data_IF_552966976734
#
_entry.id   IF_552966976734
#
_cell.length_a   1.000
_cell.length_b   1.000
_cell.length_c   1.000
_cell.angle_alpha   90.00
_cell.angle_beta   90.00
_cell.angle_gamma   90.00
#
_symmetry.space_group_name_H-M   'P 1'
#
loop_
_entity.id
_entity.type
_entity.pdbx_description
1 polymer ?
#
# COMPACT_ATOMS: atom_id res chain seq x y z
N UNK A 1 10.88 22.25 -21.71
CA UNK A 1 11.02 21.07 -22.10
C UNK A 1 11.06 20.19 -20.87
N UNK A 2 10.08 19.23 -20.91
CA UNK A 2 9.56 18.31 -19.22
C UNK A 2 11.16 17.90 -18.87
N UNK A 3 11.71 17.67 -17.73
CA UNK A 3 12.77 17.06 -17.11
C UNK A 3 12.66 15.81 -17.17
N UNK A 4 11.21 15.59 -18.25
CA UNK A 4 11.20 13.80 -18.05
C UNK A 4 11.31 13.57 -19.48
N UNK A 5 12.45 12.34 -19.67
CA UNK A 5 12.59 11.56 -21.08
C UNK A 5 11.21 11.72 -22.41
N UNK A 6 10.94 11.56 -23.19
CA UNK A 6 10.06 10.49 -23.79
C UNK A 6 9.32 9.51 -23.64
N UNK A 7 8.07 9.87 -22.98
CA UNK A 7 7.00 8.60 -22.45
C UNK A 7 7.73 6.99 -23.58
N UNK A 8 8.26 6.17 -23.04
CA UNK A 8 8.92 5.23 -23.21
C UNK A 8 7.84 3.94 -24.11
N UNK A 9 6.07 4.41 -23.65
CA UNK A 9 4.96 3.79 -23.62
C UNK A 9 4.77 3.96 -25.11
N UNK A 10 4.08 3.26 -26.00
CA UNK A 10 3.80 3.07 -27.57
C UNK A 10 2.01 3.04 -27.50
N UNK A 11 1.18 3.66 -27.64
CA UNK A 11 -0.43 3.10 -28.36
C UNK A 11 0.27 2.19 -28.86
N UNK A 12 -1.03 0.81 -28.55
CA UNK A 12 -1.17 -0.23 -29.30
C UNK A 12 -2.47 -0.88 -29.69
N UNK A 13 -3.40 0.06 -28.90
CA UNK A 13 -4.65 0.01 -29.30
C UNK A 13 -5.82 1.01 -28.29
N UNK A 14 -6.75 1.51 -29.15
CA UNK A 14 -7.71 2.17 -28.66
C UNK A 14 -9.05 1.94 -28.62
N UNK A 15 -9.55 1.99 -27.34
CA UNK A 15 -11.17 1.74 -27.53
C UNK A 15 -12.05 2.73 -26.87
N UNK A 16 -13.01 3.26 -27.56
CA UNK A 16 -13.54 4.13 -27.40
C UNK A 16 -15.15 3.47 -26.30
N UNK A 17 -15.01 3.98 -25.33
CA UNK A 17 -15.85 3.68 -23.81
C UNK A 17 -17.44 4.78 -24.41
N UNK A 18 -18.26 4.11 -24.45
CA UNK A 18 -19.72 4.76 -24.66
C UNK A 18 -19.33 5.82 -23.22
N UNK A 19 -18.97 5.54 -22.37
CA UNK A 19 -19.37 6.53 -21.38
C UNK A 19 -18.19 6.52 -20.47
N UNK A 20 -17.31 7.31 -19.50
CA UNK A 20 -16.60 7.68 -18.49
C UNK A 20 -16.46 6.50 -17.43
N UNK A 21 -15.29 5.51 -17.27
CA UNK A 21 -15.10 4.52 -16.52
C UNK A 21 -14.99 5.33 -14.92
N UNK A 22 -15.50 4.56 -14.09
CA UNK A 22 -15.19 4.38 -12.85
C UNK A 22 -13.20 4.52 -12.35
N UNK A 23 -13.03 5.11 -11.66
CA UNK A 23 -11.31 5.20 -11.47
C UNK A 23 -10.89 3.69 -10.60
N UNK A 24 -11.79 3.01 -9.20
CA UNK A 24 -12.37 2.24 -8.85
C UNK A 24 -12.48 0.72 -9.77
N UNK A 25 -12.86 1.06 -10.85
CA UNK A 25 -13.61 -0.12 -11.65
C UNK A 25 -12.65 -0.76 -12.58
N UNK A 26 -11.21 -1.43 -12.31
CA UNK A 26 -10.29 -1.88 -13.30
C UNK A 26 -10.09 -3.25 -12.27
N UNK A 27 -10.76 -4.70 -12.80
CA UNK A 27 -9.35 -5.37 -12.06
C UNK A 27 -8.73 -6.40 -13.11
N UNK A 28 -7.91 -7.23 -12.48
CA UNK A 28 -7.38 -7.79 -13.78
C UNK A 28 -7.72 -9.63 -13.55
N UNK A 29 -7.96 -10.06 -14.79
CA UNK A 29 -8.07 -11.34 -14.58
C UNK A 29 -7.05 -12.27 -14.87
N UNK A 30 -7.00 -13.61 -13.72
CA UNK A 30 -5.92 -14.28 -14.09
C UNK A 30 -6.10 -15.00 -15.34
N UNK A 31 -5.15 -15.38 -16.18
CA UNK A 31 -5.19 -16.47 -17.11
C UNK A 31 -5.28 -17.89 -16.84
N UNK A 32 -6.15 -18.64 -18.08
CA UNK A 32 -6.11 -19.96 -17.77
C UNK A 32 -4.90 -21.07 -17.91
N UNK A 33 -4.77 -21.14 -16.53
CA UNK A 33 -3.51 -21.48 -15.70
C UNK A 33 -3.16 -20.92 -14.33
N UNK A 34 -3.60 -19.99 -13.87
CA UNK A 34 -3.68 -19.82 -12.20
C UNK A 34 -2.81 -19.44 -11.83
N UNK A 35 -1.52 -19.60 -12.18
CA UNK A 35 -0.11 -19.04 -11.92
C UNK A 35 0.42 -18.01 -12.55
N UNK A 36 1.67 -17.06 -12.06
CA UNK A 36 2.61 -16.56 -12.50
C UNK A 36 3.36 -17.14 -13.76
N UNK A 37 2.99 -17.71 -14.04
CA UNK A 37 3.32 -18.39 -15.69
C UNK A 37 1.82 -18.81 -16.71
N UNK A 38 0.86 -18.28 -16.22
CA UNK A 38 -0.76 -18.33 -16.76
C UNK A 38 -0.30 -17.33 -18.24
N UNK A 39 -1.23 -17.87 -19.23
CA UNK A 39 -1.73 -17.06 -20.65
C UNK A 39 -1.81 -15.79 -20.56
N UNK A 40 -2.16 -15.16 -21.61
CA UNK A 40 -2.22 -13.47 -20.73
C UNK A 40 -3.75 -13.65 -20.72
N UNK A 41 -4.26 -13.19 -19.27
CA UNK A 41 -5.39 -12.73 -19.00
C UNK A 41 -6.38 -12.05 -19.29
N UNK A 42 -6.83 -11.44 -18.77
CA UNK A 42 -7.51 -9.81 -19.42
C UNK A 42 -8.08 -9.03 -18.50
N UNK A 43 -8.49 -8.16 -18.80
CA UNK A 43 -8.76 -6.70 -17.82
C UNK A 43 -10.69 -6.39 -17.61
N UNK A 44 -11.17 -6.31 -16.40
CA UNK A 44 -12.61 -5.75 -16.25
C UNK A 44 -12.73 -4.54 -16.29
N UNK A 45 -12.81 -3.73 -17.03
CA UNK A 45 -12.86 -2.49 -16.63
C UNK A 45 -14.58 -2.08 -16.27
N UNK A 46 -15.18 -1.48 -15.31
CA UNK A 46 -16.44 -0.50 -15.23
C UNK A 46 -16.39 0.49 -15.58
N UNK A 47 -17.62 0.62 -16.52
CA UNK A 47 -18.02 1.84 -16.81
C UNK A 47 -19.24 2.08 -15.96
N UNK A 48 -19.64 3.80 -16.61
CA UNK A 48 -21.04 3.95 -15.97
C UNK A 48 -21.88 3.76 -16.89
N UNK A 49 -23.18 3.61 -15.69
CA UNK A 49 -24.59 3.14 -15.91
C UNK A 49 -24.76 1.89 -16.14
N UNK A 50 -23.77 1.17 -15.26
CA UNK A 50 -23.76 -0.31 -14.91
C UNK A 50 -23.03 -1.13 -15.99
N UNK A 51 -22.05 -0.71 -17.11
CA UNK A 51 -21.55 -1.52 -18.17
C UNK A 51 -20.05 -2.16 -17.19
N UNK A 52 -19.93 -3.08 -17.77
CA UNK A 52 -18.35 -3.84 -17.34
C UNK A 52 -18.04 -4.19 -18.84
N UNK A 53 -16.63 -3.67 -19.19
CA UNK A 53 -16.06 -4.13 -20.58
C UNK A 53 -14.80 -5.00 -20.17
N UNK A 54 -14.65 -5.97 -20.97
CA UNK A 54 -13.53 -7.13 -21.04
C UNK A 54 -12.39 -6.61 -21.86
N UNK A 55 -11.37 -6.53 -21.54
CA UNK A 55 -10.20 -6.56 -22.81
C UNK A 55 -9.52 -7.72 -22.15
N UNK A 56 -8.75 -7.86 -23.37
CA UNK A 56 -7.96 -9.23 -23.55
C UNK A 56 -7.35 -9.41 -25.24
N UNK A 57 -6.19 -10.30 -25.11
CA UNK A 57 -5.72 -10.13 -26.30
C UNK A 57 -6.28 -12.01 -26.82
N UNK A 58 -6.63 -11.76 -28.08
CA UNK A 58 -6.92 -12.99 -29.04
C UNK A 58 -5.32 -13.33 -29.35
N UNK A 59 -5.16 -14.56 -29.25
CA UNK A 59 -4.14 -15.48 -29.92
C UNK A 59 -4.65 -16.07 -31.19
N UNK A 60 -4.49 -15.22 -32.63
CA UNK A 60 -4.98 -15.25 -33.70
C UNK A 60 -3.78 -15.32 -34.11
N UNK A 61 -3.12 -16.87 -34.46
CA UNK A 61 -1.33 -17.08 -34.97
C UNK A 61 -1.42 -16.27 -36.28
N UNK A 62 -0.06 -15.71 -37.06
CA UNK A 62 0.44 -15.48 -36.05
C UNK A 62 0.84 -13.73 -34.94
N UNK A 63 -0.23 -13.70 -35.22
CA UNK A 63 -0.63 -12.03 -33.96
C UNK A 63 -1.86 -11.94 -32.99
N UNK A 64 -1.08 -11.66 -32.31
CA UNK A 64 -1.91 -11.00 -31.37
C UNK A 64 -3.05 -9.65 -31.75
N UNK A 65 -4.12 -10.07 -31.26
CA UNK A 65 -5.50 -8.55 -32.04
C UNK A 65 -5.82 -8.35 -30.12
N UNK A 66 -5.62 -7.24 -30.01
CA UNK A 66 -6.57 -6.58 -28.47
C UNK A 66 -8.35 -7.10 -29.08
N UNK A 67 -9.31 -7.27 -28.12
CA UNK A 67 -10.64 -7.40 -28.23
C UNK A 67 -11.23 -6.46 -27.05
N UNK A 68 -12.17 -5.85 -27.00
CA UNK A 68 -12.94 -5.16 -26.12
C UNK A 68 -14.06 -5.51 -26.49
N UNK A 69 -15.03 -6.26 -25.86
CA UNK A 69 -16.37 -6.18 -25.47
C UNK A 69 -17.75 -6.10 -24.12
N UNK A 70 -18.30 -5.71 -24.44
CA UNK A 70 -19.43 -5.30 -23.14
C UNK A 70 -19.59 -6.69 -22.47
N UNK A 71 -19.60 -6.75 -21.41
CA UNK A 71 -20.17 -8.10 -20.99
C UNK A 71 -21.46 -7.74 -19.79
N UNK A 72 -22.25 -8.63 -20.19
CA UNK A 72 -23.72 -8.63 -19.25
C UNK A 72 -23.66 -9.45 -18.14
N UNK A 73 -23.37 -8.86 -16.73
CA UNK A 73 -23.99 -9.67 -15.46
C UNK A 73 -24.67 -8.84 -15.25
N UNK A 74 -25.18 -10.36 -14.34
CA UNK A 74 -26.87 -10.46 -14.32
C UNK A 74 -27.07 -9.64 -13.01
N UNK A 75 -27.93 -9.20 -13.02
CA UNK A 75 -28.65 -8.17 -11.32
C UNK A 75 -27.91 -6.75 -11.53
N UNK A 76 -26.89 -5.89 -12.86
CA UNK A 76 -26.94 -4.78 -12.62
C UNK A 76 -27.91 -4.23 -13.28
N UNK A 77 -28.99 -3.26 -12.66
CA UNK A 77 -29.75 -2.19 -13.62
C UNK A 77 -28.84 -1.35 -14.53
N UNK A 78 -29.50 -0.95 -15.79
CA UNK A 78 -28.80 -0.01 -16.49
C UNK A 78 -28.75 1.39 -15.59
N UNK A 79 -29.39 1.72 -14.93
CA UNK A 79 -29.48 2.51 -14.09
C UNK A 79 -28.11 2.74 -12.99
N UNK A 80 -27.79 1.78 -12.78
CA UNK A 80 -26.48 1.50 -11.42
C UNK A 80 -25.43 2.31 -12.40
N UNK A 81 -24.88 2.63 -10.71
CA UNK A 81 -23.65 3.69 -11.06
C UNK A 81 -22.78 2.21 -10.24
N UNK A 82 -21.84 1.66 -10.92
CA UNK A 82 -20.80 0.44 -10.19
C UNK A 82 -19.69 1.44 -9.68
N UNK A 83 -19.87 1.29 -8.17
CA UNK A 83 -18.33 1.53 -7.30
C UNK A 83 -16.56 0.84 -7.33
N UNK A 84 -17.46 -0.28 -7.31
CA UNK A 84 -15.49 -1.09 -7.29
C UNK A 84 -16.13 -2.23 -8.32
N UNK A 85 -14.94 -2.76 -8.55
CA UNK A 85 -14.85 -4.72 -9.27
C UNK A 85 -13.73 -5.15 -8.74
N UNK A 86 -13.84 -6.24 -8.41
CA UNK A 86 -12.08 -7.19 -8.15
C UNK A 86 -12.64 -8.32 -8.57
N UNK A 87 -11.73 -8.87 -8.62
CA UNK A 87 -11.76 -10.51 -9.45
C UNK A 87 -10.46 -11.22 -8.68
N UNK A 88 -10.49 -12.41 -7.97
CA UNK A 88 -9.87 -13.75 -7.81
C UNK A 88 -9.97 -14.90 -8.57
N UNK A 89 -8.67 -15.79 -8.96
CA UNK A 89 -9.31 -17.41 -8.93
C UNK A 89 -9.55 -17.92 -7.85
N UNK A 90 -10.42 -19.02 -7.31
CA UNK A 90 -10.68 -19.85 -6.40
C UNK A 90 -9.29 -20.66 -6.21
N UNK A 91 -9.11 -20.62 -5.05
CA UNK A 91 -8.38 -21.42 -4.18
C UNK A 91 -8.33 -22.78 -4.03
N UNK A 92 -7.18 -23.56 -4.24
CA UNK A 92 -6.99 -24.69 -4.71
C UNK A 92 -7.44 -26.18 -3.37
N UNK A 93 -8.71 -26.78 -4.02
CA UNK A 93 -8.48 -27.82 -4.98
C UNK A 93 -9.32 -27.38 -6.07
N UNK A 94 -10.50 -26.17 -5.53
CA UNK A 94 -11.30 -25.69 -6.40
C UNK A 94 -10.19 -24.71 -8.17
N UNK A 95 -11.29 -24.88 -8.85
CA UNK A 95 -10.82 -24.38 -10.13
C UNK A 95 -12.25 -23.25 -10.44
N UNK A 96 -11.76 -22.34 -10.92
CA UNK A 96 -12.95 -20.94 -11.53
C UNK A 96 -12.63 -19.44 -11.00
N UNK A 97 -13.21 -19.15 -11.37
CA UNK A 97 -13.19 -17.40 -10.80
C UNK A 97 -14.11 -16.72 -9.99
N UNK A 98 -13.69 -15.65 -9.24
CA UNK A 98 -15.04 -14.91 -8.70
C UNK A 98 -14.96 -13.60 -9.45
N UNK A 99 -15.95 -12.96 -9.13
CA UNK A 99 -16.05 -11.61 -9.48
C UNK A 99 -17.05 -10.68 -8.34
N UNK A 100 -16.18 -9.97 -7.62
CA UNK A 100 -16.93 -9.09 -6.60
C UNK A 100 -17.58 -7.51 -7.37
N UNK A 101 -18.33 -6.91 -7.73
CA UNK A 101 -19.16 -5.73 -7.84
C UNK A 101 -20.04 -5.06 -7.41
N UNK A 102 -19.65 -4.18 -6.71
CA UNK A 102 -20.06 -2.90 -5.86
C UNK A 102 -20.72 -1.96 -6.55
N UNK A 103 -22.22 -1.95 -6.40
CA UNK A 103 -22.96 -0.65 -7.06
C UNK A 103 -24.10 0.04 -6.25
N UNK A 104 -24.31 1.28 -6.96
CA UNK A 104 -25.31 2.26 -6.52
C UNK A 104 -26.42 2.09 -7.42
N UNK A 105 -27.74 1.45 -6.98
CA UNK A 105 -28.83 1.67 -7.97
C UNK A 105 -29.41 3.05 -7.38
N UNK A 106 -29.86 3.98 -8.78
CA UNK A 106 -30.24 5.06 -8.30
C UNK A 106 -31.97 4.79 -9.08
N UNK A 107 -32.75 4.22 -7.63
CA UNK A 107 -34.13 4.20 -8.10
C UNK A 107 -35.28 5.12 -7.39
N UNK A 108 -34.90 6.17 -7.89
CA UNK A 108 -35.00 7.27 -7.19
C UNK A 108 -34.90 8.40 -5.90
N UNK A 109 -35.93 7.55 -5.34
CA UNK A 109 -36.19 8.54 -3.13
C UNK A 109 -35.07 7.77 -2.71
N UNK A 110 -34.38 6.80 -3.23
CA UNK A 110 -33.59 5.51 -2.21
C UNK A 110 -32.21 5.33 -3.22
N UNK A 111 -31.28 5.79 -2.93
CA UNK A 111 -30.08 4.96 -3.50
C UNK A 111 -30.28 3.83 -2.54
N UNK A 112 -30.17 2.50 -3.14
CA UNK A 112 -29.93 1.38 -2.77
C UNK A 112 -28.08 0.49 -3.22
N UNK A 113 -27.56 0.80 -2.31
CA UNK A 113 -26.34 -0.04 -2.30
C UNK A 113 -26.34 -1.38 -2.16
N UNK A 114 -25.34 -2.54 -3.34
CA UNK A 114 -25.47 -3.59 -3.57
C UNK A 114 -23.84 -4.17 -3.87
N UNK A 115 -23.58 -5.29 -2.85
CA UNK A 115 -22.72 -6.10 -3.30
C UNK A 115 -22.93 -7.38 -4.32
N UNK A 116 -22.75 -7.59 -5.86
CA UNK A 116 -22.93 -8.81 -6.11
C UNK A 116 -21.61 -8.98 -6.28
N UNK A 117 -21.86 -10.77 -5.84
CA UNK A 117 -20.56 -11.80 -6.69
C UNK A 117 -21.26 -12.68 -7.31
N UNK A 118 -19.99 -12.83 -8.50
CA UNK A 118 -20.12 -13.36 -9.63
C UNK A 118 -19.55 -14.78 -9.41
N UNK A 119 -19.93 -16.27 -9.26
CA UNK A 119 -18.74 -17.33 -9.31
C UNK A 119 -19.64 -18.75 -9.93
N UNK A 120 -18.45 -19.32 -10.29
CA UNK A 120 -18.86 -20.43 -11.33
C UNK A 120 -18.96 -21.59 -9.84
N UNK A 121 -19.91 -22.05 -9.60
CA UNK A 121 -20.07 -23.12 -8.84
C UNK A 121 -20.07 -24.96 -9.23
N UNK A 122 -20.03 -25.03 -10.79
CA UNK A 122 -19.77 -26.52 -11.18
C UNK A 122 -18.35 -26.42 -11.35
N UNK A 123 -18.59 -28.06 -10.38
CA UNK A 123 -16.58 -28.26 -10.58
C UNK A 123 -16.47 -28.81 -11.67
N UNK A 124 -15.24 -28.41 -12.72
CA UNK A 124 -14.82 -29.19 -13.65
C UNK A 124 -15.45 -29.21 -14.97
N UNK A 125 -16.41 -27.56 -15.02
CA UNK A 125 -16.27 -27.00 -16.12
C UNK A 125 -14.99 -25.91 -16.59
N UNK A 126 -14.10 -25.67 -18.00
CA UNK A 126 -13.41 -25.04 -18.26
C UNK A 126 -14.09 -23.62 -18.09
N UNK A 127 -13.21 -22.54 -17.43
CA UNK A 127 -13.50 -20.86 -16.99
C UNK A 127 -14.18 -20.49 -18.29
N UNK A 128 -15.93 -20.19 -17.99
CA UNK A 128 -16.13 -19.42 -19.27
C UNK A 128 -16.56 -17.87 -18.53
N UNK A 129 -16.71 -17.11 -18.56
CA UNK A 129 -16.85 -15.58 -18.02
C UNK A 129 -18.24 -15.44 -18.12
N UNK A 130 -18.26 -15.71 -19.29
CA UNK A 130 -19.64 -15.64 -19.83
C UNK A 130 -20.62 -16.08 -18.79
N UNK A 131 -20.48 -17.31 -18.38
CA UNK A 131 -21.30 -18.58 -17.62
C UNK A 131 -21.27 -18.15 -16.34
N UNK A 132 -19.76 -17.78 -15.41
CA UNK A 132 -19.79 -16.56 -14.22
C UNK A 132 -20.64 -15.51 -14.06
N UNK A 133 -21.15 -14.51 -15.46
CA UNK A 133 -21.31 -13.90 -15.14
C UNK A 133 -22.93 -13.74 -15.05
N UNK A 134 -23.69 -14.80 -14.78
CA UNK A 134 -24.84 -15.19 -15.02
C UNK A 134 -25.36 -15.96 -13.36
N UNK A 135 -23.98 -16.35 -12.94
CA UNK A 135 -24.49 -16.54 -11.74
C UNK A 135 -23.96 -16.00 -10.75
N UNK A 136 -25.19 -15.17 -9.55
CA UNK A 136 -25.21 -13.74 -9.04
C UNK A 136 -25.42 -14.60 -7.40
N UNK A 137 -24.62 -13.88 -6.75
CA UNK A 137 -25.09 -14.06 -5.38
C UNK A 137 -25.07 -12.21 -5.02
N UNK A 138 -26.64 -11.66 -5.21
CA UNK A 138 -26.90 -10.48 -4.81
C UNK A 138 -27.27 -9.82 -3.42
N UNK A 139 -26.24 -9.65 -2.68
CA UNK A 139 -26.45 -8.97 -1.14
C UNK A 139 -26.81 -7.16 -1.20
N UNK A 140 -27.63 -6.96 -0.68
CA UNK A 140 -28.15 -5.58 -0.37
C UNK A 140 -27.26 -5.03 0.80
N UNK A 141 -26.47 -3.84 1.03
CA UNK A 141 -25.88 -3.47 1.96
C UNK A 141 -26.41 -2.33 2.52
N UNK A 142 -26.34 -2.38 3.98
CA UNK A 142 -26.87 -1.13 4.69
C UNK A 142 -25.53 0.39 4.79
N UNK A 143 -24.54 0.38 3.98
CA UNK A 143 -24.00 1.43 4.02
C UNK A 143 -23.58 1.52 2.54
N UNK A 144 -22.76 2.74 1.64
CA UNK A 144 -22.48 3.04 0.69
C UNK A 144 -20.93 2.47 0.48
N UNK A 145 -20.55 1.55 -0.32
CA UNK A 145 -19.47 0.81 -0.49
C UNK A 145 -18.49 1.96 -1.28
N UNK A 146 -17.27 1.72 -0.92
CA UNK A 146 -16.05 2.56 -1.38
C UNK A 146 -15.17 1.65 -2.30
N UNK A 147 -14.51 0.63 -1.48
CA UNK A 147 -13.20 -0.12 -2.34
C UNK A 147 -13.43 -1.25 -2.15
N UNK A 148 -14.08 -2.20 -2.98
CA UNK A 148 -13.68 -3.86 -2.90
C UNK A 148 -12.17 -4.27 -3.37
N UNK A 149 -11.81 -4.86 -2.33
CA UNK A 149 -10.33 -5.89 -2.57
C UNK A 149 -10.62 -7.49 -2.31
N UNK A 150 -9.54 -8.35 -2.78
CA UNK A 150 -9.73 -9.62 -2.31
C UNK A 150 -7.97 -9.24 -1.19
N UNK A 151 -8.42 -10.93 -0.35
CA UNK A 151 -6.71 -10.84 0.27
C UNK A 151 -7.01 -12.26 0.38
N UNK A 152 -5.55 -13.00 0.43
CA UNK A 152 -5.18 -14.13 0.64
C UNK A 152 -5.14 -14.35 2.44
N UNK A 153 -5.84 -15.23 2.76
CA UNK A 153 -6.30 -15.96 4.82
C UNK A 153 -5.23 -16.79 4.75
N UNK A 154 -4.65 -17.70 5.26
CA UNK A 154 -4.46 -18.67 6.25
C UNK A 154 -5.29 -19.13 7.15
N UNK A 155 -6.32 -19.99 6.71
CA UNK A 155 -7.28 -20.67 7.69
C UNK A 155 -6.57 -22.49 7.80
N UNK A 156 -5.90 -22.65 9.18
CA UNK A 156 -5.50 -24.04 9.25
C UNK A 156 -4.41 -24.14 8.39
N UNK A 157 -4.26 -25.36 7.71
CA UNK A 157 -3.82 -25.64 6.48
C UNK A 157 -3.94 -25.29 5.04
N UNK A 158 -5.11 -24.73 5.21
CA UNK A 158 -5.86 -23.90 3.90
C UNK A 158 -5.15 -22.58 3.57
N UNK A 159 -5.29 -22.09 2.26
CA UNK A 159 -5.42 -21.01 1.81
C UNK A 159 -6.89 -20.36 0.92
N UNK A 160 -7.10 -19.74 2.13
CA UNK A 160 -8.38 -18.67 1.22
C UNK A 160 -8.28 -17.81 0.51
N UNK A 161 -8.93 -17.23 -0.46
CA UNK A 161 -9.50 -15.58 -0.76
C UNK A 161 -10.67 -15.29 -0.20
N UNK A 162 -10.56 -14.44 0.44
CA UNK A 162 -11.60 -12.85 0.77
C UNK A 162 -12.15 -11.92 0.30
N UNK A 163 -13.09 -11.56 -0.10
CA UNK A 163 -13.50 -9.85 0.17
C UNK A 163 -13.04 -9.23 1.49
N UNK A 164 -12.69 -7.95 1.22
CA UNK A 164 -12.87 -7.25 1.50
C UNK A 164 -13.54 -5.88 1.30
N UNK A 165 -14.59 -5.15 2.06
CA UNK A 165 -15.11 -4.08 1.94
C UNK A 165 -15.16 -2.90 2.62
N UNK A 166 -14.82 -1.81 1.89
CA UNK A 166 -14.74 -0.32 2.91
C UNK A 166 -15.74 0.49 2.26
N UNK A 167 -16.44 1.28 3.49
CA UNK A 167 -17.44 1.80 3.02
C UNK A 167 -17.63 3.45 4.08
N UNK A 168 -18.56 3.96 3.97
CA UNK A 168 -19.18 5.02 4.62
C UNK A 168 -19.05 5.28 6.28
N UNK A 169 -18.91 3.75 6.52
CA UNK A 169 -18.65 3.79 7.32
C UNK A 169 -17.06 3.39 8.56
N UNK A 170 -17.19 3.41 9.74
CA UNK A 170 -15.70 3.42 9.80
C UNK A 170 -15.11 1.78 10.09
N UNK A 171 -16.00 0.98 9.85
CA UNK A 171 -15.78 -0.26 9.71
C UNK A 171 -15.52 -0.95 7.95
N UNK A 172 -14.75 -2.08 7.94
CA UNK A 172 -13.97 -3.07 7.22
C UNK A 172 -15.31 -4.14 6.93
N UNK A 173 -15.76 -4.58 6.14
CA UNK A 173 -16.47 -5.68 5.41
C UNK A 173 -16.69 -7.27 5.41
N UNK A 174 -16.24 -8.16 6.26
CA UNK A 174 -15.29 -9.15 5.57
C UNK A 174 -16.52 -10.25 4.67
N UNK A 175 -16.47 -10.74 3.80
CA UNK A 175 -17.28 -11.73 3.04
C UNK A 175 -15.74 -13.00 2.83
N UNK A 176 -16.97 -13.70 3.25
CA UNK A 176 -16.12 -15.25 3.01
C UNK A 176 -16.98 -16.31 2.40
N UNK A 177 -16.28 -17.53 1.66
CA UNK A 177 -17.47 -18.50 1.34
C UNK A 177 -17.17 -19.26 2.32
N UNK A 178 -18.88 -19.89 2.61
CA UNK A 178 -18.95 -20.94 3.38
C UNK A 178 -18.75 -22.24 2.67
N UNK A 179 -17.99 -22.94 3.09
CA UNK A 179 -17.53 -24.30 2.42
C UNK A 179 -18.37 -25.18 2.43
N UNK A 180 -19.77 -24.87 3.35
CA UNK A 180 -20.94 -26.13 3.02
C UNK A 180 -21.87 -25.47 1.95
N UNK A 181 -22.16 -24.63 2.20
CA UNK A 181 -22.92 -23.46 1.30
C UNK A 181 -23.09 -23.30 0.03
N UNK A 182 -21.63 -22.55 -0.44
CA UNK A 182 -20.43 -22.47 -1.53
C UNK A 182 -20.71 -20.63 -1.75
N UNK A 183 -21.71 -20.05 -0.26
CA UNK A 183 -22.15 -18.69 -0.35
C UNK A 183 -20.96 -17.94 0.18
N UNK A 184 -21.15 -16.45 -0.60
CA UNK A 184 -20.50 -15.90 0.55
C UNK A 184 -21.11 -15.56 1.34
N UNK A 185 -20.94 -14.84 2.64
CA UNK A 185 -21.67 -14.76 4.46
C UNK A 185 -20.96 -13.00 4.58
N UNK A 186 -21.38 -12.25 5.41
CA UNK A 186 -20.21 -11.59 5.72
C UNK A 186 -20.16 -12.23 7.33
N UNK A 187 -18.77 -11.71 7.30
CA UNK A 187 -17.73 -12.02 9.13
C UNK A 187 -17.31 -10.89 9.63
N UNK A 188 -17.11 -11.12 11.14
CA UNK A 188 -16.37 -10.14 11.54
C UNK A 188 -14.99 -10.37 11.19
N UNK A 189 -14.57 -8.65 10.97
CA UNK A 189 -13.63 -9.02 10.27
C UNK A 189 -12.24 -9.37 11.01
N UNK A 190 -12.13 -8.96 12.70
CA UNK A 190 -12.13 -9.31 13.54
C UNK A 190 -11.21 -10.59 13.87
N UNK A 191 -11.82 -11.29 13.31
CA UNK A 191 -11.50 -13.15 12.95
C UNK A 191 -10.31 -13.65 12.72
N UNK A 192 -10.19 -12.39 11.26
CA UNK A 192 -8.97 -13.22 10.39
C UNK A 192 -8.57 -11.77 10.17
N UNK A 193 -8.57 -10.64 10.40
CA UNK A 193 -7.96 -9.02 10.05
C UNK A 193 -7.77 -8.16 11.74
N UNK A 194 -7.56 -8.61 12.86
CA UNK A 194 -7.31 -8.10 13.85
C UNK A 194 -7.00 -6.22 13.40
N UNK A 195 -5.84 -6.35 12.71
CA UNK A 195 -5.06 -5.21 12.39
C UNK A 195 -6.19 -4.08 11.73
N UNK A 196 -7.42 -4.76 11.08
CA UNK A 196 -8.22 -3.56 10.35
C UNK A 196 -9.72 -3.31 11.50
N UNK A 197 -9.23 -3.31 12.68
CA UNK A 197 -10.22 -2.92 13.88
C UNK A 197 -9.53 -1.56 14.32
N UNK A 198 -10.63 -0.53 14.84
CA UNK A 198 -10.51 0.77 15.44
C UNK A 198 -9.85 1.73 14.51
N UNK A 199 -10.40 1.67 13.71
CA UNK A 199 -9.87 3.07 12.14
C UNK A 199 -10.91 3.73 12.97
N UNK A 200 -9.77 5.56 12.64
CA UNK A 200 -10.46 6.59 13.26
C UNK A 200 -11.47 7.13 12.50
N UNK A 201 -11.42 6.89 11.14
CA UNK A 201 -12.33 7.36 9.86
C UNK A 201 -12.98 6.10 8.93
N UNK A 202 -13.71 6.78 7.80
CA UNK A 202 -14.07 5.76 6.29
C UNK A 202 -12.79 5.36 6.12
N UNK A 203 -12.62 4.84 6.06
CA UNK A 203 -11.50 3.88 4.97
C UNK A 203 -11.62 3.60 3.14
N UNK A 204 -10.82 5.00 2.99
CA UNK A 204 -10.96 4.75 1.45
C UNK A 204 -10.16 4.15 0.52
N UNK A 205 -9.18 3.53 0.91
CA UNK A 205 -8.38 2.53 0.69
C UNK A 205 -7.71 1.33 1.08
N UNK A 206 -7.50 0.36 1.00
CA UNK A 206 -7.38 -0.97 1.62
C UNK A 206 -6.13 -1.85 0.76
N UNK A 207 -5.16 -1.98 0.99
CA UNK A 207 -4.11 -3.13 0.47
C UNK A 207 -3.42 -4.35 1.62
N UNK A 208 -3.58 -5.13 1.18
CA UNK A 208 -3.11 -6.58 1.78
C UNK A 208 -2.21 -7.54 0.91
N UNK A 209 -1.03 -7.24 1.41
CA UNK A 209 -0.54 -8.69 0.84
C UNK A 209 0.62 -9.28 1.50
N UNK A 210 0.76 -10.62 0.83
CA UNK A 210 1.50 -12.01 1.67
C UNK A 210 2.36 -11.52 1.85
N UNK A 211 3.37 -11.87 2.68
CA UNK A 211 5.18 -11.58 2.00
C UNK A 211 5.27 -13.01 1.40
N UNK A 212 6.01 -13.29 0.47
CA UNK A 212 6.76 -14.25 -0.24
C UNK A 212 7.73 -14.28 0.48
N UNK A 213 7.16 -16.41 0.86
CA UNK A 213 8.75 -16.88 1.54
C UNK A 213 8.36 -16.94 3.62
N UNK A 214 7.98 -15.92 3.91
CA UNK A 214 7.43 -16.21 5.49
C UNK A 214 5.79 -16.10 5.43
N UNK A 215 5.37 -16.55 6.73
CA UNK A 215 4.25 -16.81 7.11
C UNK A 215 3.01 -15.80 7.66
N UNK A 216 3.80 -14.19 7.51
CA UNK A 216 3.59 -13.27 7.34
C UNK A 216 2.43 -12.17 5.98
N UNK A 217 1.77 -11.46 6.62
CA UNK A 217 1.20 -10.63 5.47
C UNK A 217 1.11 -8.71 6.21
N UNK A 218 1.54 -7.97 5.37
CA UNK A 218 0.91 -6.67 5.55
C UNK A 218 -0.37 -6.13 5.14
N UNK A 219 -0.77 -5.69 5.92
CA UNK A 219 -1.95 -4.65 5.56
C UNK A 219 -2.00 -3.10 5.74
N UNK A 220 -2.32 -2.79 4.40
CA UNK A 220 -2.27 -1.08 4.48
C UNK A 220 -3.47 -0.64 4.74
N UNK A 221 -3.80 0.98 5.02
CA UNK A 221 -5.10 1.51 4.97
C UNK A 221 -4.95 3.00 4.84
N UNK A 222 -5.61 3.61 4.26
CA UNK A 222 -6.03 5.25 4.26
C UNK A 222 -7.16 5.59 4.48
N UNK A 223 -7.52 6.44 5.19
CA UNK A 223 -8.68 6.86 5.43
C UNK A 223 -9.36 8.45 5.16
N UNK A 224 -10.20 8.83 5.31
CA UNK A 224 -10.89 10.05 4.83
C UNK A 224 -10.29 11.23 5.40
N UNK A 225 -9.81 11.46 7.03
CA UNK A 225 -9.44 11.69 7.82
C UNK A 225 -7.55 12.26 7.24
N UNK A 226 -7.36 11.56 6.55
CA UNK A 226 -5.68 11.43 6.57
C UNK A 226 -5.03 10.27 7.52
N UNK A 227 -5.48 9.65 7.85
CA UNK A 227 -4.65 8.82 9.21
C UNK A 227 -4.22 7.49 8.18
N UNK A 228 -3.36 6.69 8.03
CA UNK A 228 -2.36 5.63 7.39
C UNK A 228 -1.69 4.86 8.53
N UNK A 229 -2.31 3.70 8.30
CA UNK A 229 -2.15 2.31 9.12
C UNK A 229 -1.40 1.68 8.23
N UNK A 230 -0.15 0.64 8.78
CA UNK A 230 0.33 -0.41 8.17
C UNK A 230 0.93 -1.18 8.81
N UNK A 231 -0.26 -2.30 9.22
CA UNK A 231 0.68 -3.51 10.19
C UNK A 231 1.09 -4.82 9.48
N UNK A 232 2.37 -5.56 10.30
CA UNK A 232 2.92 -6.27 10.18
C UNK A 232 2.20 -8.08 10.68
N UNK A 233 1.42 -8.72 10.25
CA UNK A 233 0.87 -9.82 11.29
C UNK A 233 1.22 -11.03 10.86
N UNK A 234 1.46 -12.02 11.84
CA UNK A 234 1.64 -13.60 11.60
C UNK A 234 -0.01 -14.09 11.42
N UNK A 235 0.24 -14.95 10.17
CA UNK A 235 -0.98 -15.14 9.19
C UNK A 235 -1.61 -16.59 10.46
N UNK A 236 -0.35 -16.94 10.68
CA UNK A 236 -1.09 -18.70 11.47
C UNK A 236 -1.52 -18.18 13.04
N UNK A 237 -0.94 -17.17 14.14
CA UNK A 237 -1.17 -16.48 15.30
C UNK A 237 -2.35 -15.85 15.11
N UNK A 238 -2.45 -15.11 13.88
CA UNK A 238 -3.11 -14.01 13.86
C UNK A 238 -2.68 -12.38 14.70
N UNK A 239 -1.85 -12.94 15.16
CA UNK A 239 -1.08 -11.99 16.13
C UNK A 239 -0.77 -10.60 15.06
N UNK A 240 -0.80 -9.81 15.95
CA UNK A 240 -0.16 -8.53 15.40
C UNK A 240 1.08 -7.73 15.58
N UNK A 241 1.98 -8.50 14.73
CA UNK A 241 3.36 -7.95 15.36
C UNK A 241 4.29 -6.61 15.41
N UNK A 242 3.54 -5.61 14.50
CA UNK A 242 3.78 -4.42 14.01
C UNK A 242 3.06 -3.50 13.74
N UNK A 243 2.74 -1.85 13.86
CA UNK A 243 1.77 -1.31 13.61
C UNK A 243 2.46 0.05 13.80
N UNK A 244 2.37 0.54 12.32
CA UNK A 244 2.85 2.10 12.72
C UNK A 244 1.72 3.41 11.56
N UNK A 245 1.43 3.66 11.71
CA UNK A 245 0.40 5.30 11.63
C UNK A 245 1.23 6.57 11.20
N UNK A 246 0.76 7.42 10.30
CA UNK A 246 1.13 8.37 10.58
C UNK A 246 -0.19 9.06 9.93
N UNK A 247 -0.12 10.77 10.14
CA UNK A 247 -1.33 11.61 10.19
C UNK A 247 -1.20 12.22 8.23
N UNK A 248 -1.81 12.53 7.40
CA UNK A 248 -1.91 13.15 6.60
C UNK A 248 -2.85 13.96 6.75
N UNK A 249 -2.51 15.25 5.90
CA UNK A 249 -3.66 16.91 6.10
C UNK A 249 -4.71 16.76 5.35
N UNK A 250 -4.50 15.38 4.29
CA UNK A 250 -5.76 15.10 3.02
C UNK A 250 -6.72 13.71 3.17
N UNK A 251 -7.70 13.57 2.65
CA UNK A 251 -8.02 12.32 2.59
C UNK A 251 -7.15 11.71 1.61
N UNK A 252 -6.88 10.28 2.27
CA UNK A 252 -5.76 9.35 1.45
C UNK A 252 -6.59 8.56 -0.13
N UNK A 253 -5.97 9.00 -0.89
CA UNK A 253 -6.36 8.34 -2.48
C UNK A 253 -5.94 6.92 -2.51
N UNK A 254 -4.91 6.51 -2.33
CA UNK A 254 -3.95 5.64 -2.79
C UNK A 254 -3.31 4.96 -1.54
N UNK A 255 -3.74 4.18 -1.34
CA UNK A 255 -2.10 3.11 -0.77
C UNK A 255 -1.52 1.91 -1.05
N UNK A 256 -0.37 1.61 -1.50
CA UNK A 256 0.27 0.39 -2.11
C UNK A 256 1.15 0.18 -1.35
N UNK A 257 1.19 -1.47 -1.07
CA UNK A 257 2.28 -2.22 -0.32
C UNK A 257 3.06 -2.73 -2.15
N UNK A 258 4.22 -2.94 -1.84
CA UNK A 258 5.12 -3.38 -2.76
C UNK A 258 6.31 -3.67 -2.72
N UNK A 259 7.06 -4.02 -2.83
CA UNK A 259 8.47 -4.82 -2.68
C UNK A 259 9.43 -3.98 -3.52
N UNK A 260 10.49 -3.21 -3.20
CA UNK A 260 11.47 -3.20 -4.10
C UNK A 260 12.27 -4.19 -4.31
N UNK A 261 13.20 -4.24 -5.79
CA UNK A 261 14.12 -4.97 -6.26
C UNK A 261 15.43 -5.37 -4.77
N UNK A 262 15.29 -6.91 -5.12
CA UNK A 262 16.10 -7.51 -4.03
C UNK A 262 17.64 -7.10 -3.77
N UNK A 263 18.00 -6.90 -3.01
CA UNK A 263 19.72 -7.00 -3.10
C UNK A 263 20.31 -7.77 -1.97
N UNK A 264 21.68 -8.14 -2.21
CA UNK A 264 22.28 -9.22 -1.85
C UNK A 264 22.31 -9.00 0.01
N UNK A 265 22.30 -9.64 0.34
CA UNK A 265 22.20 -9.57 1.72
C UNK A 265 20.85 -9.00 2.43
N UNK A 266 19.71 -8.84 1.89
CA UNK A 266 18.65 -8.05 2.43
C UNK A 266 17.42 -9.19 3.03
N UNK A 267 17.04 -9.20 3.80
CA UNK A 267 16.07 -9.91 4.30
C UNK A 267 14.85 -9.88 3.65
N UNK A 268 13.92 -10.70 2.98
CA UNK A 268 12.78 -10.41 1.95
C UNK A 268 11.58 -9.35 2.59
N UNK A 269 11.69 -9.48 3.75
CA UNK A 269 10.71 -8.54 4.83
C UNK A 269 10.66 -6.94 4.67
N UNK A 270 12.46 -6.71 4.97
CA UNK A 270 13.06 -5.60 4.70
C UNK A 270 12.77 -4.95 3.47
N UNK A 271 12.13 -5.21 2.44
CA UNK A 271 11.99 -4.51 0.60
C UNK A 271 10.68 -4.46 1.04
N UNK A 272 9.55 -4.13 1.39
CA UNK A 272 8.68 -3.45 1.67
C UNK A 272 8.59 -2.00 1.80
N UNK A 273 7.69 -1.81 0.91
CA UNK A 273 7.71 -0.04 0.51
C UNK A 273 6.36 0.47 0.92
N UNK A 274 5.67 1.37 0.91
CA UNK A 274 4.46 1.86 1.01
C UNK A 274 4.15 3.18 0.14
N UNK A 275 3.68 3.09 -0.81
CA UNK A 275 3.25 4.41 -1.44
C UNK A 275 2.10 5.18 -0.77
N UNK A 276 1.77 6.28 -0.73
CA UNK A 276 0.65 7.13 -0.06
C UNK A 276 0.63 8.26 -1.07
N UNK A 277 -0.72 8.41 -1.59
CA UNK A 277 -1.13 9.64 -2.16
C UNK A 277 -2.13 10.30 -1.72
N UNK A 278 -2.31 11.41 -2.00
CA UNK A 278 -3.52 12.02 -0.47
C UNK A 278 -3.98 13.01 -1.60
N UNK A 279 -5.02 13.67 -1.52
CA UNK A 279 -5.72 14.48 -2.39
C UNK A 279 -5.34 16.11 -2.10
N UNK A 280 -4.33 16.51 -1.46
CA UNK A 280 -3.93 17.63 -0.52
C UNK A 280 -2.26 17.97 -1.45
N UNK A 281 -1.41 16.77 -1.08
CA UNK A 281 -0.14 16.56 -0.86
C UNK A 281 0.82 15.81 -1.42
N UNK A 282 1.77 15.93 -1.99
CA UNK A 282 2.65 15.16 -2.72
C UNK A 282 2.65 13.62 -2.56
N UNK A 283 2.74 12.64 -3.62
CA UNK A 283 2.77 11.47 -3.27
C UNK A 283 4.03 10.59 -2.76
N UNK A 284 3.92 10.20 -1.74
CA UNK A 284 5.14 9.62 -1.08
C UNK A 284 5.26 8.61 -0.60
N UNK A 285 6.35 7.74 -0.75
CA UNK A 285 6.66 6.37 -0.55
C UNK A 285 7.57 6.67 0.75
N UNK A 286 7.04 5.48 1.94
CA UNK A 286 7.68 4.66 3.40
C UNK A 286 7.98 3.42 2.92
N UNK A 287 9.62 3.58 4.39
CA UNK A 287 10.24 2.24 3.87
C UNK A 287 9.51 1.44 4.89
N UNK A 288 9.02 0.40 4.54
CA UNK A 288 8.36 -0.63 5.60
C UNK A 288 9.67 -1.86 6.22
N UNK A 289 10.70 -1.60 6.22
CA UNK A 289 11.37 -2.61 6.79
C UNK A 289 12.42 -2.62 7.83
N UNK A 290 12.86 -3.53 8.22
CA UNK A 290 14.13 -3.74 9.58
C UNK A 290 15.51 -4.41 9.22
N UNK A 291 16.37 -2.66 8.61
CA UNK A 291 17.19 -3.23 8.11
C UNK A 291 18.71 -3.04 9.22
N UNK A 292 18.86 -4.31 9.32
CA UNK A 292 19.68 -4.50 10.74
C UNK A 292 20.94 -3.73 10.88
N UNK A 293 21.21 -2.38 10.26
CA UNK A 293 21.86 -1.61 11.17
C UNK A 293 21.27 -0.38 11.38
N UNK A 294 19.55 -0.32 11.29
CA UNK A 294 18.88 0.54 11.57
C UNK A 294 17.75 0.18 13.04
N UNK A 295 18.37 -0.92 14.00
CA UNK A 295 17.83 -0.90 15.00
C UNK A 295 17.51 0.09 15.54
N UNK A 296 17.64 1.44 15.36
CA UNK A 296 17.06 2.69 15.86
C UNK A 296 15.59 3.36 15.22
N UNK A 297 15.84 2.87 14.16
CA UNK A 297 14.75 3.33 12.79
C UNK A 297 13.50 2.46 13.43
N UNK A 298 13.46 1.12 13.98
CA UNK A 298 12.61 0.42 14.49
C UNK A 298 11.63 1.28 15.27
N UNK A 299 11.63 1.97 16.08
CA UNK A 299 10.79 2.88 16.98
C UNK A 299 9.96 4.45 15.86
N UNK A 300 10.44 4.49 15.12
CA UNK A 300 9.88 5.68 14.15
C UNK A 300 8.71 5.61 13.49
N UNK A 301 8.19 4.38 13.06
CA UNK A 301 7.60 3.85 12.60
C UNK A 301 7.89 4.47 10.62
N UNK A 302 6.44 4.84 10.44
CA UNK A 302 6.40 5.71 9.37
C UNK A 302 7.16 6.96 9.01
N UNK A 303 8.02 7.26 9.64
CA UNK A 303 8.99 8.04 9.88
C UNK A 303 9.55 8.62 8.37
N UNK A 304 10.01 9.64 8.22
CA UNK A 304 11.27 10.31 6.90
C UNK A 304 10.47 9.39 5.11
N UNK A 305 9.25 10.35 4.84
CA UNK A 305 8.88 10.12 4.47
C UNK A 305 9.58 10.37 2.47
N UNK A 306 9.90 10.10 1.58
CA UNK A 306 10.29 9.93 0.23
C UNK A 306 9.39 10.46 -0.43
N UNK A 307 9.27 11.95 -0.86
CA UNK A 307 8.62 12.62 -1.82
C UNK A 307 8.77 12.15 -3.28
N UNK A 308 7.90 11.79 -3.81
CA UNK A 308 8.27 11.54 -5.70
C UNK A 308 7.81 13.01 -6.49
N UNK A 309 9.05 13.13 -7.02
CA UNK A 309 9.18 14.12 -8.04
C UNK A 309 8.44 14.50 -9.15
N UNK A 310 7.99 15.74 -8.86
CA UNK A 310 6.76 15.90 -9.67
C UNK A 310 5.38 15.66 -9.75
N UNK A 311 5.03 15.02 -8.14
CA UNK A 311 4.30 14.74 -8.16
C UNK A 311 3.10 16.28 -7.11
N UNK A 312 4.32 16.96 -6.46
CA UNK A 312 3.85 18.24 -6.42
C UNK A 312 3.27 19.20 -6.72
N UNK A 313 3.83 18.92 -8.49
CA UNK A 313 3.55 20.15 -9.57
C UNK A 313 2.51 19.54 -10.14
N UNK A 314 1.53 18.68 -10.04
CA UNK A 314 0.43 17.63 -10.60
C UNK A 314 -1.25 18.24 -9.92
N UNK A 315 -1.82 18.03 -10.82
CA UNK A 315 -3.05 17.81 -9.50
C UNK A 315 -3.38 16.56 -8.95
N UNK A 316 -4.01 16.25 -7.79
CA UNK A 316 -4.90 15.31 -7.20
C UNK A 316 -3.93 14.22 -8.03
N UNK A 317 -3.28 12.94 -7.15
CA UNK A 317 -3.35 11.58 -7.53
C UNK A 317 -4.63 11.04 -7.23
N UNK A 318 -5.40 10.55 -8.26
CA UNK A 318 -6.30 9.68 -8.19
C UNK A 318 -6.33 8.03 -8.15
N UNK A 319 -5.16 7.27 -8.51
CA UNK A 319 -5.15 6.49 -8.76
C UNK A 319 -3.67 5.99 -8.63
N UNK A 320 -3.05 4.82 -8.42
CA UNK A 320 -1.57 4.77 -8.66
C UNK A 320 -1.15 3.08 -8.97
N UNK A 321 -0.63 2.90 -9.66
CA UNK A 321 0.08 1.17 -9.56
C UNK A 321 1.40 0.99 -10.19
N UNK A 322 2.11 0.06 -9.14
CA UNK A 322 3.55 -0.98 -9.01
C UNK A 322 3.79 -1.46 -9.90
N UNK A 323 4.24 -1.88 -11.55
CA UNK A 323 4.06 -2.88 -11.85
C UNK A 323 5.62 -2.52 -13.13
N UNK A 324 6.18 -3.59 -13.35
CA UNK A 324 7.08 -3.58 -14.10
C UNK A 324 6.58 -3.31 -15.92
N UNK A 325 7.04 -2.16 -16.34
CA UNK A 325 6.16 -1.71 -17.31
C UNK A 325 7.18 -1.56 -18.64
N UNK A 326 8.51 -1.72 -18.63
CA UNK A 326 9.21 -1.68 -19.64
C UNK A 326 9.78 -3.30 -19.66
N UNK A 327 9.70 -4.24 -18.62
CA UNK A 327 9.89 -5.34 -18.95
C UNK A 327 11.84 -5.87 -18.66
N UNK A 328 12.34 -4.72 -17.67
CA UNK A 328 13.77 -4.38 -17.26
C UNK A 328 13.99 -5.33 -16.15
N UNK A 329 12.47 -6.23 -15.57
CA UNK A 329 12.47 -6.48 -14.15
C UNK A 329 12.63 -6.02 -12.67
N UNK A 330 12.67 -4.35 -12.89
CA UNK A 330 12.54 -3.23 -11.90
C UNK A 330 10.91 -2.87 -12.41
N UNK A 331 10.22 -2.93 -10.91
CA UNK A 331 9.25 -2.27 -10.92
C UNK A 331 9.05 -0.78 -11.22
N UNK A 332 8.05 -0.06 -12.14
CA UNK A 332 7.70 1.39 -12.05
C UNK A 332 6.49 1.51 -11.13
N UNK A 333 6.59 3.06 -10.54
CA UNK A 333 5.06 3.62 -10.04
C UNK A 333 4.98 4.11 -10.80
N UNK A 334 3.76 4.03 -11.53
CA UNK A 334 2.42 4.97 -12.37
C UNK A 334 1.66 5.80 -11.55
N UNK A 335 1.55 6.87 -11.39
CA UNK A 335 0.61 7.50 -10.89
C UNK A 335 -0.44 8.59 -11.92
N UNK A 336 -1.53 8.14 -11.82
CA UNK A 336 -2.86 8.57 -12.69
C UNK A 336 -3.37 10.22 -11.60
N UNK A 337 -3.39 11.29 -12.34
CA UNK A 337 -3.64 12.44 -11.86
C UNK A 337 -5.29 13.00 -11.90
N UNK A 338 -5.84 13.36 -11.85
CA UNK A 338 -7.48 14.49 -11.90
C UNK A 338 -7.09 15.06 -13.13
N UNK A 339 -5.87 16.09 -13.24
CA UNK A 339 -5.81 16.58 -14.82
C UNK A 339 -5.27 15.45 -15.44
N UNK A 340 -5.30 14.45 -15.94
CA UNK A 340 -5.01 13.30 -16.98
C UNK A 340 -2.92 13.44 -16.98
N UNK A 341 -2.24 13.83 -15.99
CA UNK A 341 -1.25 13.42 -16.21
C UNK A 341 -0.61 12.17 -15.63
N UNK A 342 0.03 11.65 -16.67
CA UNK A 342 0.56 10.41 -16.13
C UNK A 342 2.64 10.23 -15.72
N UNK A 343 2.50 10.44 -14.20
CA UNK A 343 3.99 10.46 -13.68
C UNK A 343 4.99 8.93 -13.39
N UNK A 344 5.80 8.82 -14.03
CA UNK A 344 6.44 7.42 -13.71
C UNK A 344 7.54 7.40 -13.38
N UNK A 345 8.04 7.50 -12.11
CA UNK A 345 9.21 7.44 -11.43
C UNK A 345 10.07 5.99 -11.47
N UNK A 346 10.71 5.72 -11.71
CA UNK A 346 10.87 4.06 -11.80
C UNK A 346 11.54 3.72 -10.00
N UNK A 347 11.51 2.28 -10.06
CA UNK A 347 11.40 1.75 -8.35
C UNK A 347 12.82 1.86 -8.18
N UNK A 348 13.76 1.94 -9.28
CA UNK A 348 15.45 1.98 -9.43
C UNK A 348 15.79 2.93 -8.80
N UNK A 349 15.50 4.31 -9.46
CA UNK A 349 15.51 5.51 -9.11
C UNK A 349 15.17 6.14 -7.88
N UNK A 350 14.10 5.52 -7.26
CA UNK A 350 13.67 6.11 -5.86
C UNK A 350 14.95 4.99 -5.04
N UNK A 351 15.10 3.59 -5.03
CA UNK A 351 16.19 2.80 -4.09
C UNK A 351 17.05 3.41 -4.30
N UNK A 352 17.78 4.12 -5.62
CA UNK A 352 18.93 4.88 -5.92
C UNK A 352 18.94 5.99 -4.80
N UNK A 353 18.04 6.96 -5.03
CA UNK A 353 17.73 7.95 -4.00
C UNK A 353 17.67 7.91 -2.24
N UNK A 354 16.88 6.85 -1.86
CA UNK A 354 16.70 6.42 -0.50
C UNK A 354 17.74 6.10 0.19
N UNK A 355 18.88 5.16 -0.96
CA UNK A 355 20.22 5.21 -0.27
C UNK A 355 21.26 6.40 -0.48
N UNK A 356 21.16 6.91 -1.34
CA UNK A 356 21.54 8.20 -1.16
C UNK A 356 22.03 9.40 -0.17
N UNK A 357 20.23 9.39 0.14
CA UNK A 357 19.73 10.22 1.57
C UNK A 357 19.91 9.58 2.78
N UNK A 358 19.86 8.43 3.01
CA UNK A 358 20.77 7.50 4.29
C UNK A 358 22.04 7.58 4.33
N UNK A 359 23.11 7.29 3.50
CA UNK A 359 24.68 7.69 3.45
C UNK A 359 24.74 8.96 3.72
N UNK A 360 24.01 10.42 3.43
CA UNK A 360 23.97 11.82 3.63
C UNK A 360 23.14 11.86 5.08
N UNK A 361 22.59 11.32 5.46
CA UNK A 361 22.02 11.52 6.73
C UNK A 361 23.01 10.62 7.91
N UNK A 362 23.81 9.44 7.47
CA UNK A 362 24.48 8.90 8.36
C UNK A 362 26.10 9.85 8.42
N UNK A 363 26.17 10.29 7.61
CA UNK A 363 27.34 11.93 7.39
C UNK A 363 26.93 12.62 7.97
N UNK A 364 25.76 13.22 8.18
CA UNK A 364 25.47 14.15 9.07
C UNK A 364 25.49 13.80 10.85
N UNK A 365 25.00 12.63 11.07
CA UNK A 365 25.22 12.06 12.24
C UNK A 365 26.65 11.65 12.63
N UNK A 366 27.05 11.21 12.13
CA UNK A 366 29.00 11.27 12.33
C UNK A 366 29.24 12.76 12.65
N UNK A 367 28.78 13.63 11.50
CA UNK A 367 29.54 14.73 12.27
C UNK A 367 29.26 15.40 12.99
N UNK A 368 27.61 15.09 13.65
CA UNK A 368 26.85 15.72 14.60
C UNK A 368 28.08 15.27 16.28
N UNK A 369 27.94 13.77 15.97
CA UNK A 369 28.47 12.61 17.36
C UNK A 369 29.98 13.50 17.64
N UNK A 370 30.86 14.04 16.33
CA UNK A 370 32.00 14.33 16.35
C UNK A 370 31.81 15.79 16.35
N UNK A 371 31.16 16.75 16.80
CA UNK A 371 30.95 18.06 16.83
C UNK A 371 30.45 18.03 18.52
N UNK A 372 29.73 17.41 19.04
CA UNK A 372 29.72 16.96 20.45
C UNK A 372 30.85 16.41 21.50
N UNK A 373 31.33 15.24 20.55
CA UNK A 373 32.94 15.00 21.43
C UNK A 373 34.30 15.86 21.25
N UNK A 374 33.70 17.45 20.54
CA UNK A 374 34.64 18.13 20.47
C UNK A 374 34.55 19.03 21.81
N UNK A 375 32.85 19.09 21.52
CA UNK A 375 32.53 20.16 22.72
C UNK A 375 32.70 19.40 23.81
N UNK A 376 32.32 18.03 24.31
CA UNK A 376 32.74 17.82 25.66
C UNK A 376 34.22 17.69 26.05
N UNK A 377 35.37 17.49 24.96
CA UNK A 377 36.23 17.50 25.30
C UNK A 377 37.03 19.01 25.63
N UNK A 378 36.17 20.14 25.09
CA UNK A 378 36.37 21.48 25.17
C UNK A 378 35.90 21.88 26.59
N UNK A 379 35.19 21.21 27.19
CA UNK A 379 34.31 21.54 28.24
C UNK A 379 35.22 20.85 29.33
N UNK A 380 35.74 19.57 29.33
CA UNK A 380 36.37 18.64 30.12
C UNK A 380 38.02 19.57 30.36
N UNK A 381 38.40 20.59 29.34
CA UNK A 381 39.85 21.31 29.26
C UNK A 381 39.48 22.67 30.01
N UNK A 382 38.24 22.75 29.59
CA UNK A 382 38.15 24.11 30.35
C UNK A 382 37.69 24.18 31.91
N UNK A 383 37.44 23.06 32.56
CA UNK A 383 37.05 22.36 34.14
C UNK A 383 38.43 22.58 34.70
N UNK A 384 39.24 21.61 33.89
CA UNK A 384 41.04 21.37 34.09
C UNK A 384 41.89 22.68 34.06
N UNK A 385 41.35 23.84 33.34
CA UNK A 385 42.07 24.50 33.63
C UNK A 385 40.77 26.03 34.72
N UNK A 386 39.95 25.61 34.80
CA UNK A 386 39.40 26.10 36.23
C UNK A 386 40.06 25.81 37.66
N UNK A 387 39.59 24.29 37.77
CA UNK A 387 40.67 24.06 38.69
C UNK A 387 42.02 23.91 39.21
N UNK A 388 42.89 24.17 38.20
CA UNK A 388 44.52 24.49 37.88
C UNK A 388 44.53 26.24 38.13
N UNK A 389 43.46 26.91 38.12
CA UNK A 389 43.58 28.78 38.62
C UNK A 389 43.14 28.37 39.90
N UNK A 390 42.16 27.53 40.60
CA UNK A 390 41.48 27.83 42.15
C UNK A 390 43.04 27.25 42.70
N UNK A 391 43.48 26.18 43.02
CA UNK A 391 44.54 25.66 43.13
C UNK A 391 45.59 26.57 42.99
N UNK A 392 46.02 27.48 41.81
CA UNK A 392 47.34 28.87 41.67
C UNK A 392 46.80 29.54 42.73
N UNK A 393 45.67 29.78 42.19
CA UNK A 393 44.92 31.02 43.87
C UNK A 393 45.25 30.70 45.33
N UNK A 394 44.94 29.58 45.52
CA UNK A 394 44.81 28.77 46.98
C UNK A 394 46.91 28.60 47.31
N UNK A 395 47.64 28.70 46.64
CA UNK A 395 48.54 28.37 46.80
C UNK A 395 49.46 29.84 47.05
N UNK A 396 48.61 30.43 46.52
CA UNK A 396 49.09 32.61 46.32
C UNK A 396 48.41 33.16 47.72
N UNK A 397 47.28 32.23 48.10
CA UNK A 397 46.30 32.77 49.54
C UNK A 397 47.31 32.03 50.71
N UNK A 398 48.12 31.38 50.69
CA UNK A 398 48.74 30.67 51.83
C UNK A 398 50.13 32.00 51.91
N UNK A 399 50.08 33.11 52.33
CA UNK A 399 51.36 33.99 52.48
C UNK A 399 51.89 33.26 53.80
N UNK A 400 53.23 33.66 54.03
CA UNK A 400 54.03 33.44 55.07
C UNK A 400 53.15 33.50 56.50
N UNK A 401 53.43 32.90 57.09
CA UNK A 401 53.31 33.21 58.58
C UNK A 401 53.81 34.13 59.18
N UNK A 402 53.20 34.92 59.72
CA UNK A 402 54.00 35.79 60.76
C UNK A 402 55.44 35.27 62.06
N UNK A 403 55.93 36.07 61.98
CA UNK A 403 57.08 34.91 63.23
C UNK A 403 55.96 35.05 64.85
N UNK A 404 56.29 33.68 65.52
CA UNK A 404 55.67 34.30 66.90
C UNK A 404 56.26 35.38 67.62
N UNK A 405 56.14 35.95 68.48
CA UNK A 405 56.20 37.23 69.28
C UNK A 405 57.13 36.21 70.50
N UNK A 406 58.25 37.16 71.13
CA UNK A 406 60.08 36.22 71.70
C UNK A 406 59.01 36.13 73.19
N UNK A 407 59.44 34.80 73.67
CA UNK A 407 59.22 35.13 75.19
C UNK A 407 60.14 36.01 76.14
N UNK A 408 58.93 36.51 77.06
CA UNK A 408 59.70 37.38 78.03
C UNK A 408 60.13 37.06 79.39
N UNK A 409 61.13 36.73 79.60
CA UNK A 409 61.64 36.35 80.83
C UNK A 409 60.92 37.15 81.80
#
# INVERSE_FOLDING_TARGET
>A
MSPWGRCPLVEDSFSRLGSQSNVYGLTALAGPGGGPGGGPGGLLAAALKGKVLLFRYLQLRPRLRPLAREMQFTYIPVDAEIVSIDSFPKSPPQRGLVVGITFIKDSGDKPSPFLNIYCDYEPGCEFDLDSVAQSCLNLELRFTPFQLCHAQVRVGERLETVFLLSGNDPGIHLYRENPGSHQFEEQPVQLLFPELQDVPSNVLWLDVQPVPGSGHRLSALGCQSGFVRVARVDQDSRAVLQSWSVQLDGPISTVLLFPLPPEPHEDPEDRWSLLVSSALEAAVVYRCGNSAGARRILRRGLAEPLELPGSSGSDAVVCAKVTDVDFDGAAEILLGTYGQHSLEPTARLLRERLRRELENREKQRENREKELEKREKAEEKREEAEEEREEAEEERGAGPRPPSPPESK
#
